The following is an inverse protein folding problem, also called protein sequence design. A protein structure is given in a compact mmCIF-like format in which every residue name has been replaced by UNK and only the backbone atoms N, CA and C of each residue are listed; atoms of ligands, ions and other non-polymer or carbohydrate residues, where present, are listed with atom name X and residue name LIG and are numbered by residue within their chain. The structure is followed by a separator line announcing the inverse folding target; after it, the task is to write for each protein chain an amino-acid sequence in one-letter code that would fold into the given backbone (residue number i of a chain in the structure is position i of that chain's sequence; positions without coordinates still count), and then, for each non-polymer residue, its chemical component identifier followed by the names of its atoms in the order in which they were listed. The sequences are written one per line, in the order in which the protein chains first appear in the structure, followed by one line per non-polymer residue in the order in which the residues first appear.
data_IF_255313872097
#
_entry.id   IF_255313872097
#
_cell.length_a   1.000
_cell.length_b   1.000
_cell.length_c   1.000
_cell.angle_alpha   90.00
_cell.angle_beta   90.00
_cell.angle_gamma   90.00
#
_symmetry.space_group_name_H-M   'P 1'
#
loop_
_entity.id
_entity.type
_entity.pdbx_description
1 polymer ?
#
# COMPACT_ATOMS: atom_id res chain seq x y z
N UNK A 1 11.27 -3.39 8.10
CA UNK A 1 10.39 -2.93 9.40
C UNK A 1 10.89 -1.32 9.12
N UNK A 2 10.17 -0.62 8.49
CA UNK A 2 10.27 1.06 8.53
C UNK A 2 9.28 1.54 9.69
N UNK A 3 9.40 1.61 10.86
CA UNK A 3 8.53 1.98 11.92
C UNK A 3 8.24 3.05 11.64
N UNK A 4 7.07 4.00 11.00
CA UNK A 4 6.22 4.97 11.00
C UNK A 4 6.84 5.46 12.45
N UNK A 5 7.62 6.59 12.18
CA UNK A 5 8.04 6.56 13.76
C UNK A 5 6.99 7.97 13.75
N UNK A 6 6.22 7.92 14.79
CA UNK A 6 5.31 9.05 16.37
C UNK A 6 6.72 9.75 16.37
N UNK A 7 6.63 10.96 15.43
CA UNK A 7 7.55 11.78 16.38
C UNK A 7 7.37 12.25 17.58
N UNK A 8 7.69 11.30 18.72
CA UNK A 8 7.23 11.66 19.88
C UNK A 8 7.93 12.84 20.37
N UNK A 9 7.31 14.33 20.51
CA UNK A 9 7.61 15.00 21.14
C UNK A 9 8.88 15.95 20.81
N UNK A 10 9.22 16.18 19.58
CA UNK A 10 10.23 16.79 18.78
C UNK A 10 9.88 18.37 19.17
N UNK A 11 10.64 19.68 19.71
CA UNK A 11 10.38 20.50 20.16
C UNK A 11 10.23 21.62 18.70
N UNK A 12 9.04 21.74 18.28
CA UNK A 12 8.82 22.29 16.94
C UNK A 12 9.97 23.49 17.21
N UNK A 13 10.95 23.47 15.78
CA UNK A 13 11.01 24.52 15.71
C UNK A 13 10.53 25.97 15.13
N UNK A 14 10.44 26.77 15.29
CA UNK A 14 9.18 28.44 14.34
C UNK A 14 9.25 27.85 12.41
N UNK A 15 10.36 27.54 12.19
CA UNK A 15 10.36 27.41 10.99
C UNK A 15 10.29 25.76 10.94
N UNK A 16 9.53 24.75 10.15
CA UNK A 16 9.82 23.55 9.89
C UNK A 16 10.03 23.10 8.15
N UNK A 17 10.67 22.77 7.76
CA UNK A 17 10.95 22.08 6.22
C UNK A 17 10.48 20.82 6.55
N UNK A 18 9.61 20.38 5.55
CA UNK A 18 8.78 19.32 5.14
C UNK A 18 9.25 19.04 3.88
N UNK A 19 10.22 17.89 3.82
CA UNK A 19 10.61 17.11 2.55
C UNK A 19 9.78 16.70 1.38
N UNK A 20 9.70 16.70 0.55
CA UNK A 20 9.32 16.23 -1.18
C UNK A 20 9.17 14.58 -0.74
N UNK A 21 7.30 14.44 -0.88
CA UNK A 21 7.13 13.00 -0.47
C UNK A 21 6.86 12.56 0.47
N UNK A 22 6.72 13.34 1.59
CA UNK A 22 6.13 13.40 2.83
C UNK A 22 5.08 14.09 3.11
N UNK A 23 3.94 14.00 3.72
CA UNK A 23 2.88 15.26 4.53
C UNK A 23 2.90 14.79 5.75
N UNK A 24 2.99 15.85 6.81
CA UNK A 24 2.85 15.74 8.06
C UNK A 24 2.04 16.29 8.66
N UNK A 25 0.67 15.18 9.55
CA UNK A 25 0.25 15.77 10.28
C UNK A 25 0.41 16.46 11.04
N UNK A 26 -0.44 17.70 11.79
CA UNK A 26 -0.31 18.68 13.14
C UNK A 26 -1.65 18.73 13.92
N UNK A 27 -0.88 18.56 14.76
CA UNK A 27 -2.39 18.34 16.20
C UNK A 27 -2.27 20.11 16.83
N UNK A 28 -2.79 20.84 17.01
CA UNK A 28 -3.06 21.79 17.62
C UNK A 28 -4.28 21.65 18.90
N UNK A 29 -3.47 21.85 20.18
CA UNK A 29 -4.25 21.58 21.25
C UNK A 29 -4.77 20.19 21.74
N UNK A 30 -4.56 18.98 20.69
CA UNK A 30 -4.76 17.34 20.60
C UNK A 30 -6.24 17.75 19.32
N UNK A 31 -6.17 18.43 18.53
CA UNK A 31 -7.29 18.35 17.67
C UNK A 31 -6.45 18.36 16.53
N UNK A 32 -6.73 17.95 15.20
CA UNK A 32 -6.60 17.85 13.99
C UNK A 32 -6.47 19.88 13.54
N UNK A 33 -5.22 19.85 12.98
CA UNK A 33 -5.01 21.49 12.44
C UNK A 33 -5.02 21.26 11.00
N UNK A 34 -4.27 20.95 10.67
CA UNK A 34 -3.67 20.73 8.84
C UNK A 34 -2.89 19.99 8.35
N UNK A 35 -2.58 19.22 7.07
CA UNK A 35 -1.49 18.63 6.65
C UNK A 35 -0.77 19.69 6.50
N UNK A 36 0.25 19.57 6.32
CA UNK A 36 1.88 20.44 5.83
C UNK A 36 2.40 19.64 4.68
N UNK A 37 1.93 20.51 3.34
CA UNK A 37 2.72 20.39 2.38
C UNK A 37 4.03 20.51 2.24
N UNK A 38 4.76 19.67 1.13
CA UNK A 38 6.11 19.84 1.03
C UNK A 38 6.76 21.54 1.03
N UNK A 39 7.51 21.84 1.66
CA UNK A 39 7.79 23.16 1.34
C UNK A 39 7.84 24.02 3.39
N UNK A 40 8.56 25.03 3.36
CA UNK A 40 8.63 26.09 4.52
C UNK A 40 7.18 26.12 5.08
N UNK A 41 7.27 25.22 6.25
CA UNK A 41 6.08 25.32 7.30
C UNK A 41 6.12 26.48 8.44
N UNK A 42 5.39 27.18 8.97
CA UNK A 42 5.27 27.87 9.69
C UNK A 42 4.48 27.38 11.55
N UNK A 43 5.08 26.85 12.22
CA UNK A 43 4.48 25.89 13.10
C UNK A 43 4.63 27.08 14.49
N UNK A 44 3.78 27.02 15.19
CA UNK A 44 3.65 27.61 16.59
C UNK A 44 3.95 26.53 17.82
N UNK A 45 5.25 26.70 18.18
CA UNK A 45 5.95 25.25 18.90
C UNK A 45 5.53 25.09 20.39
N UNK A 46 4.41 26.20 20.85
CA UNK A 46 3.83 25.77 22.04
C UNK A 46 2.52 24.95 21.70
N UNK A 47 1.29 25.59 20.87
CA UNK A 47 0.70 25.31 20.20
C UNK A 47 0.61 23.99 19.34
N UNK A 48 1.54 23.72 18.82
CA UNK A 48 1.08 22.77 17.28
C UNK A 48 1.98 21.47 17.50
N UNK A 49 1.92 20.75 17.48
CA UNK A 49 2.84 19.22 17.02
C UNK A 49 2.55 18.48 16.42
N UNK A 50 3.61 17.77 15.36
CA UNK A 50 3.64 17.19 14.33
C UNK A 50 3.51 15.61 15.16
N UNK A 51 2.46 14.86 14.74
CA UNK A 51 1.88 13.40 15.51
C UNK A 51 2.22 12.65 14.40
N UNK A 52 1.89 12.60 13.01
CA UNK A 52 2.09 11.60 12.25
C UNK A 52 2.51 12.30 10.56
N UNK A 53 3.83 11.30 10.37
CA UNK A 53 4.48 11.67 9.06
C UNK A 53 4.44 10.47 8.43
N UNK A 54 3.61 10.79 7.20
CA UNK A 54 3.09 10.24 6.59
C UNK A 54 3.77 9.98 5.28
N UNK A 55 4.75 9.14 4.38
CA UNK A 55 5.50 8.50 3.73
C UNK A 55 4.85 8.43 2.61
N UNK A 56 4.30 9.49 1.52
CA UNK A 56 3.57 9.42 -0.35
C UNK A 56 4.40 8.72 -1.33
N UNK A 57 5.31 8.13 -0.95
CA UNK A 57 6.04 6.74 -1.84
C UNK A 57 5.33 5.89 -1.66
N UNK A 58 5.45 4.80 -3.07
CA UNK A 58 4.69 3.79 -3.13
C UNK A 58 5.62 2.24 -1.94
N UNK A 59 4.94 1.93 -1.35
CA UNK A 59 5.77 0.71 -0.86
C UNK A 59 4.95 -0.66 -0.69
N UNK A 60 6.19 -1.68 -1.07
CA UNK A 60 5.87 -3.15 -1.39
C UNK A 60 5.61 -3.59 0.20
N UNK A 61 4.43 -4.36 0.21
CA UNK A 61 4.03 -5.02 1.54
C UNK A 61 3.92 -6.56 0.70
N UNK A 62 4.67 -7.51 1.68
CA UNK A 62 4.69 -8.90 0.95
C UNK A 62 3.11 -9.45 1.85
N UNK A 63 2.94 -9.89 1.11
CA UNK A 63 1.56 -10.76 1.73
C UNK A 63 1.89 -12.06 1.92
N UNK A 64 2.06 -12.70 3.13
CA UNK A 64 2.58 -14.22 3.87
C UNK A 64 1.80 -15.17 3.20
N UNK A 65 2.75 -16.39 2.60
CA UNK A 65 1.97 -17.44 1.93
C UNK A 65 0.84 -17.84 2.38
N UNK A 66 -0.17 -18.33 1.76
CA UNK A 66 -2.06 -18.99 2.00
C UNK A 66 -2.00 -20.58 1.47
N UNK A 67 -2.46 -21.59 2.00
CA UNK A 67 -2.86 -22.73 1.55
C UNK A 67 -4.26 -22.19 1.21
N UNK A 68 -4.42 -22.37 -0.43
CA UNK A 68 -6.13 -22.46 -0.71
C UNK A 68 -6.63 -23.57 -1.56
N UNK A 69 -7.72 -23.93 -1.30
CA UNK A 69 -8.33 -24.86 -1.75
C UNK A 69 -9.14 -24.68 -2.89
N UNK A 70 -8.77 -25.10 -4.79
CA UNK A 70 -9.58 -24.88 -5.62
C UNK A 70 -11.39 -25.11 -5.39
N UNK A 71 -12.24 -25.29 -6.78
CA UNK A 71 -13.27 -25.70 -7.41
C UNK A 71 -12.94 -27.07 -7.10
N UNK A 72 -11.46 -27.17 -7.71
CA UNK A 72 -11.74 -29.06 -7.95
C UNK A 72 -10.67 -29.65 -7.59
N UNK A 73 -10.99 -29.14 -5.98
CA UNK A 73 -10.07 -29.73 -5.30
C UNK A 73 -8.94 -30.07 -4.72
N UNK A 74 -8.11 -29.02 -5.72
CA UNK A 74 -7.20 -28.89 -5.70
C UNK A 74 -6.36 -27.74 -4.35
N UNK A 75 -5.38 -28.49 -3.61
CA UNK A 75 -4.54 -28.03 -2.63
C UNK A 75 -3.19 -26.89 -3.68
N UNK A 76 -3.22 -25.88 -3.48
CA UNK A 76 -2.79 -24.64 -3.86
C UNK A 76 -2.11 -23.84 -2.57
N UNK A 77 -0.92 -23.32 -2.91
CA UNK A 77 -0.29 -22.32 -1.86
C UNK A 77 0.32 -20.89 -2.82
N UNK A 78 -0.34 -19.99 -2.08
CA UNK A 78 0.07 -18.82 -3.30
C UNK A 78 0.56 -17.48 -2.31
N UNK A 79 0.96 -16.73 -2.81
CA UNK A 79 1.53 -15.81 -2.09
C UNK A 79 1.79 -13.97 -2.89
N UNK A 80 2.19 -12.94 -2.77
CA UNK A 80 1.94 -11.85 -3.52
C UNK A 80 2.25 -10.86 -3.02
N UNK A 81 2.64 -9.73 -3.21
CA UNK A 81 3.41 -8.69 -3.14
C UNK A 81 2.25 -7.05 -3.22
N UNK A 82 1.78 -6.26 -2.49
CA UNK A 82 0.74 -5.25 -2.36
C UNK A 82 1.92 -4.15 -2.65
N UNK A 83 1.40 -3.27 -3.49
CA UNK A 83 2.23 -2.01 -3.63
C UNK A 83 1.15 -0.80 -3.59
N UNK A 84 1.23 -0.41 -2.59
CA UNK A 84 0.22 0.42 -1.67
C UNK A 84 1.00 2.03 -1.74
N UNK A 85 0.30 3.08 -1.66
CA UNK A 85 0.91 4.84 -1.65
C UNK A 85 -0.57 5.30 -0.88
N UNK A 86 -0.23 5.95 -0.10
CA UNK A 86 -0.89 7.11 0.55
C UNK A 86 -1.69 8.22 -0.03
N UNK A 87 -2.89 8.09 -0.49
CA UNK A 87 -3.77 9.17 -1.21
C UNK A 87 -3.99 10.21 -0.06
N UNK A 88 -4.48 10.06 1.05
CA UNK A 88 -4.95 11.16 1.52
C UNK A 88 -4.66 10.76 3.14
N UNK A 89 -3.10 11.71 3.47
CA UNK A 89 -2.79 11.35 5.02
C UNK A 89 -3.31 11.34 5.96
N UNK A 90 -4.41 12.24 5.89
CA UNK A 90 -5.31 12.38 7.46
C UNK A 90 -6.31 11.50 6.52
N UNK A 91 -6.72 10.81 6.06
CA UNK A 91 -7.40 9.62 6.38
C UNK A 91 -6.45 8.14 6.69
N UNK A 92 -5.44 8.16 6.26
CA UNK A 92 -4.64 7.38 6.52
C UNK A 92 -3.84 7.55 8.25
N UNK A 93 -4.33 8.59 9.08
CA UNK A 93 -3.69 8.55 10.69
C UNK A 93 -4.54 8.53 11.16
N UNK A 94 -5.74 8.92 10.93
CA UNK A 94 -6.91 9.08 11.70
C UNK A 94 -8.21 7.66 11.33
N UNK A 95 -7.80 6.58 10.42
CA UNK A 95 -9.12 6.15 9.99
C UNK A 95 -8.94 4.87 10.37
N UNK A 96 -7.43 4.19 10.54
CA UNK A 96 -6.78 3.55 10.67
C UNK A 96 -5.85 3.31 12.02
N UNK A 97 -5.40 2.55 12.91
CA UNK A 97 -3.89 2.59 13.73
C UNK A 97 -3.22 1.94 13.04
N UNK A 98 -3.57 0.93 12.39
CA UNK A 98 -2.19 0.62 11.20
C UNK A 98 -3.12 0.21 9.58
N UNK A 99 -3.10 0.46 9.40
CA UNK A 99 -3.70 0.38 8.01
C UNK A 99 -3.20 -0.61 6.65
N UNK A 100 -1.27 -0.71 6.91
CA UNK A 100 -1.02 -1.94 6.48
C UNK A 100 -1.34 -3.43 6.80
N UNK A 101 -1.29 -3.42 8.02
CA UNK A 101 -2.14 -4.68 8.40
C UNK A 101 -3.61 -4.86 8.07
N UNK A 102 -4.26 -4.06 8.43
CA UNK A 102 -5.51 -4.24 7.96
C UNK A 102 -5.92 -4.52 6.09
N UNK A 103 -5.16 -3.88 5.31
CA UNK A 103 -4.85 -4.09 4.07
C UNK A 103 -4.30 -5.43 3.32
N UNK A 104 -3.16 -6.12 4.48
CA UNK A 104 -2.60 -6.84 4.47
C UNK A 104 -3.86 -8.27 4.28
N UNK A 105 -4.47 -8.26 5.86
CA UNK A 105 -5.26 -8.74 6.27
C UNK A 105 -6.66 -8.86 5.41
N UNK A 106 -7.50 -8.15 4.62
CA UNK A 106 -7.98 -7.67 3.49
C UNK A 106 -7.84 -8.20 2.37
N UNK A 107 -6.38 -8.43 1.90
CA UNK A 107 -5.92 -8.78 0.59
C UNK A 107 -5.63 -10.91 0.77
N UNK A 108 -5.50 -10.54 1.97
CA UNK A 108 -5.08 -12.59 2.27
C UNK A 108 -6.92 -12.94 2.28
N UNK A 109 -7.81 -12.06 2.89
CA UNK A 109 -9.00 -13.01 2.94
C UNK A 109 -9.76 -12.94 1.84
N UNK A 110 -9.55 -11.77 0.45
CA UNK A 110 -9.76 -11.43 -0.74
C UNK A 110 -9.33 -12.85 -1.56
N UNK A 111 -8.10 -12.73 -1.61
CA UNK A 111 -7.05 -13.87 -1.98
C UNK A 111 -7.80 -15.34 -1.98
N UNK A 112 -7.76 -15.77 -0.45
CA UNK A 112 -8.54 -17.52 -0.42
C UNK A 112 -9.74 -16.89 -0.82
N UNK A 113 -10.78 -16.13 -0.51
CA UNK A 113 -11.56 -16.45 -1.50
C UNK A 113 -11.79 -16.98 -2.96
N UNK A 114 -11.28 -15.61 -3.55
CA UNK A 114 -10.82 -15.65 -5.22
C UNK A 114 -10.66 -17.28 -5.50
N UNK A 115 -9.56 -17.63 -5.15
CA UNK A 115 -8.89 -18.85 -5.22
C UNK A 115 -9.98 -19.83 -5.08
N UNK A 116 -10.88 -20.15 -4.37
CA UNK A 116 -11.84 -21.38 -4.65
C UNK A 116 -12.71 -20.73 -5.43
N UNK A 117 -13.19 -19.92 -5.61
CA UNK A 117 -13.78 -19.76 -7.49
C UNK A 117 -12.80 -20.06 -8.53
N UNK A 118 -11.69 -20.09 -8.39
CA UNK A 118 -10.92 -20.63 -9.64
C UNK A 118 -11.21 -22.14 -10.09
N UNK A 119 -11.33 -22.19 -11.52
CA UNK A 119 -11.16 -24.05 -12.02
C UNK A 119 -9.60 -24.21 -12.08
N UNK A 120 -9.02 -25.08 -11.87
CA UNK A 120 -7.69 -24.97 -12.39
C UNK A 120 -7.46 -25.49 -14.01
N UNK A 121 -8.65 -25.57 -14.68
CA UNK A 121 -8.39 -26.56 -16.43
C UNK A 121 -8.60 -25.08 -16.82
N UNK A 122 -9.27 -23.79 -16.33
CA UNK A 122 -9.30 -22.13 -17.11
C UNK A 122 -8.28 -21.70 -16.96
N UNK A 123 -7.02 -22.01 -15.83
CA UNK A 123 -6.18 -21.18 -15.66
C UNK A 123 -5.27 -21.65 -16.66
N UNK A 124 -4.89 -23.47 -16.80
CA UNK A 124 -4.39 -23.91 -17.59
C UNK A 124 -4.46 -23.43 -19.30
N UNK A 125 -5.96 -23.44 -19.97
CA UNK A 125 -6.22 -23.07 -20.95
C UNK A 125 -5.84 -21.15 -21.19
N UNK A 126 -5.77 -20.56 -20.10
CA UNK A 126 -5.66 -19.05 -20.50
C UNK A 126 -4.38 -18.82 -20.78
N UNK A 127 -3.29 -20.09 -19.98
CA UNK A 127 -2.29 -19.74 -20.07
C UNK A 127 -1.64 -20.28 -21.73
N UNK A 128 -2.08 -21.23 -22.19
CA UNK A 128 -2.38 -22.07 -23.72
C UNK A 128 -2.84 -20.95 -24.39
N UNK A 129 -3.67 -20.19 -24.32
CA UNK A 129 -3.83 -19.02 -25.32
C UNK A 129 -3.28 -17.70 -25.20
N UNK A 130 -2.45 -17.83 -23.97
CA UNK A 130 -1.68 -16.87 -24.05
C UNK A 130 0.10 -16.96 -24.55
N UNK A 131 0.40 -18.20 -24.44
CA UNK A 131 1.37 -18.11 -25.44
C UNK A 131 1.15 -18.47 -26.87
N UNK A 132 0.04 -19.11 -27.29
CA UNK A 132 -0.91 -18.85 -28.90
C UNK A 132 -0.42 -17.27 -29.60
N UNK A 133 -1.19 -16.45 -28.34
CA UNK A 133 -0.99 -14.89 -28.82
C UNK A 133 0.56 -14.76 -29.07
N UNK A 134 1.66 -15.00 -28.04
CA UNK A 134 2.56 -14.54 -28.04
C UNK A 134 3.32 -15.24 -29.06
N UNK A 135 3.27 -16.25 -28.83
CA UNK A 135 3.91 -16.78 -30.35
C UNK A 135 3.52 -16.23 -32.08
N UNK A 136 2.18 -15.93 -31.90
CA UNK A 136 1.57 -15.43 -32.96
C UNK A 136 1.90 -14.33 -33.31
N UNK A 137 2.43 -13.25 -32.16
CA UNK A 137 3.03 -11.76 -32.25
C UNK A 137 4.37 -11.80 -32.70
N UNK A 138 5.16 -12.83 -31.98
CA UNK A 138 6.86 -13.40 -32.62
C UNK A 138 6.74 -12.94 -33.83
N UNK A 139 5.94 -14.61 -34.66
CA UNK A 139 5.92 -14.46 -36.10
C UNK A 139 5.47 -13.76 -36.98
N UNK A 140 4.77 -12.43 -36.60
CA UNK A 140 4.20 -11.62 -37.44
C UNK A 140 5.14 -10.47 -37.33
N UNK A 141 6.16 -10.18 -36.51
CA UNK A 141 7.56 -9.59 -36.18
C UNK A 141 8.46 -9.81 -37.18
N UNK A 142 8.59 -10.68 -37.79
CA UNK A 142 9.58 -11.24 -38.71
C UNK A 142 9.41 -11.47 -39.96
N UNK A 143 8.32 -10.22 -40.78
CA UNK A 143 8.02 -10.05 -41.60
C UNK A 143 8.19 -8.90 -41.85
N UNK A 144 9.24 -7.98 -41.67
CA UNK A 144 9.77 -6.61 -42.69
C UNK A 144 11.09 -7.23 -42.81
#
# INVERSE_FOLDING_TARGET
MQRRGVVAGRANFVINFVPQQEAWVVERMGKFHSILEPGLNILLPFLDRIKYVQILKELAIEVPQQGAVTSDNVQLQIDGVLYLRVVDPFKASYGVEDPEFAITQLAQTTMRSEVGKINLDTVFKEREQLNIQIVGEFVNVGLF
#
